data_IF_455592572892
#
_entry.id   IF_455592572892
#
_cell.length_a   1.000
_cell.length_b   1.000
_cell.length_c   1.000
_cell.angle_alpha   90.00
_cell.angle_beta   90.00
_cell.angle_gamma   90.00
#
_symmetry.space_group_name_H-M   'P 1'
#
loop_
_entity.id
_entity.type
_entity.pdbx_description
1 polymer ?
#
# COMPACT_ATOMS: atom_id res chain seq x y z
N UNK A 1 -22.10 -22.50 8.79
CA UNK A 1 -22.13 -23.12 9.47
C UNK A 1 -21.49 -23.20 10.86
N UNK A 2 -22.91 -23.49 11.70
CA UNK A 2 -22.66 -22.98 13.11
C UNK A 2 -22.07 -24.56 13.75
N UNK A 3 -20.52 -24.21 14.14
CA UNK A 3 -19.84 -24.90 14.84
C UNK A 3 -20.33 -25.35 16.33
N UNK A 4 -20.97 -25.76 16.62
CA UNK A 4 -21.17 -26.09 18.17
C UNK A 4 -20.16 -25.91 18.99
N UNK A 5 -19.48 -24.81 20.05
CA UNK A 5 -18.75 -24.41 20.76
C UNK A 5 -18.63 -25.25 22.02
N UNK A 6 -19.26 -26.73 21.54
CA UNK A 6 -19.13 -27.54 23.28
C UNK A 6 -18.77 -29.13 22.89
N UNK A 7 -17.56 -29.18 22.36
CA UNK A 7 -16.84 -30.43 22.60
C UNK A 7 -14.99 -30.28 22.83
N UNK A 8 -14.47 -29.55 22.75
CA UNK A 8 -12.77 -29.94 23.34
C UNK A 8 -13.29 -29.54 25.26
N UNK A 9 -13.35 -30.80 25.66
CA UNK A 9 -13.08 -31.06 26.94
C UNK A 9 -11.62 -30.62 27.36
N UNK A 10 -11.01 -30.14 27.76
CA UNK A 10 -9.33 -29.97 28.06
C UNK A 10 -9.06 -31.53 28.42
N UNK A 11 -8.86 -32.55 27.88
CA UNK A 11 -7.79 -33.64 28.66
C UNK A 11 -6.89 -33.19 29.31
N UNK A 12 -7.07 -33.24 31.07
CA UNK A 12 -6.79 -33.16 32.02
C UNK A 12 -5.52 -33.78 32.08
N UNK A 13 -4.37 -33.49 31.12
CA UNK A 13 -2.92 -33.76 30.98
C UNK A 13 -2.59 -33.38 32.16
N UNK A 14 -2.07 -33.93 33.19
CA UNK A 14 -1.66 -33.27 34.61
C UNK A 14 -0.71 -32.90 33.90
N UNK A 15 -0.38 -31.31 34.47
CA UNK A 15 0.11 -30.43 34.32
C UNK A 15 1.49 -30.40 35.65
N UNK A 16 1.59 -31.53 36.29
CA UNK A 16 2.23 -32.17 37.19
C UNK A 16 3.06 -32.82 36.85
N UNK A 17 2.84 -33.74 35.91
CA UNK A 17 3.59 -34.76 35.49
C UNK A 17 4.54 -34.38 34.08
N UNK A 18 4.39 -33.57 33.40
CA UNK A 18 5.19 -32.90 32.46
C UNK A 18 5.75 -32.08 33.60
N UNK A 19 5.57 -31.01 34.73
CA UNK A 19 6.75 -30.48 35.17
C UNK A 19 7.36 -31.17 35.79
N UNK A 20 6.96 -32.81 36.52
CA UNK A 20 8.23 -33.44 37.24
C UNK A 20 9.26 -33.83 36.14
N UNK A 21 8.93 -34.15 34.93
CA UNK A 21 9.81 -34.87 34.20
C UNK A 21 10.55 -33.98 33.44
N UNK A 22 10.24 -32.58 33.55
CA UNK A 22 11.36 -31.34 32.87
C UNK A 22 11.71 -31.42 34.19
N UNK A 23 11.93 -31.15 35.13
CA UNK A 23 12.45 -31.15 36.46
C UNK A 23 13.42 -32.40 36.49
N UNK A 24 13.42 -33.56 36.53
CA UNK A 24 14.19 -34.54 36.19
C UNK A 24 15.00 -34.38 34.77
N UNK A 25 15.13 -33.79 33.93
CA UNK A 25 15.85 -33.86 32.76
C UNK A 25 17.06 -32.63 33.16
N UNK A 26 16.41 -31.60 34.08
CA UNK A 26 16.91 -30.67 34.32
C UNK A 26 18.14 -31.06 35.47
N UNK A 27 17.97 -31.53 36.08
CA UNK A 27 18.79 -32.04 37.70
C UNK A 27 19.76 -33.38 37.23
N UNK A 28 20.04 -33.85 36.37
CA UNK A 28 20.78 -35.01 36.56
C UNK A 28 21.56 -35.03 35.26
N UNK A 29 22.58 -35.60 34.50
CA UNK A 29 24.17 -35.68 34.13
C UNK A 29 23.80 -36.37 32.86
N UNK A 30 24.54 -35.63 31.66
CA UNK A 30 23.79 -35.78 30.09
C UNK A 30 24.22 -36.83 29.52
N UNK A 31 24.48 -38.47 30.22
CA UNK A 31 24.20 -39.10 29.54
C UNK A 31 23.23 -40.22 29.35
N UNK A 32 22.42 -40.58 30.69
CA UNK A 32 21.29 -41.20 31.10
C UNK A 32 20.05 -40.53 30.30
N UNK A 33 20.12 -39.50 30.42
CA UNK A 33 19.23 -38.43 29.83
C UNK A 33 18.50 -38.26 28.62
N UNK A 34 19.63 -39.08 27.60
CA UNK A 34 19.13 -39.23 26.26
C UNK A 34 17.83 -39.90 25.69
N UNK A 35 17.30 -40.97 26.41
CA UNK A 35 17.01 -42.29 26.36
C UNK A 35 15.47 -41.49 27.19
N UNK A 36 15.04 -41.08 28.33
CA UNK A 36 13.92 -40.54 28.62
C UNK A 36 13.74 -39.03 28.23
N UNK A 37 14.77 -38.34 27.55
CA UNK A 37 14.31 -37.43 26.35
C UNK A 37 13.84 -37.89 25.21
N UNK A 38 14.30 -38.81 24.87
CA UNK A 38 13.97 -39.70 23.44
C UNK A 38 12.16 -39.89 23.79
N UNK A 39 11.98 -40.73 24.84
CA UNK A 39 10.78 -41.62 25.09
C UNK A 39 9.95 -40.21 25.28
N UNK A 40 10.30 -38.93 25.95
CA UNK A 40 9.44 -37.62 26.33
C UNK A 40 9.10 -36.86 24.33
N UNK A 41 9.97 -37.13 23.92
CA UNK A 41 9.28 -36.41 22.41
C UNK A 41 8.62 -37.70 21.87
N UNK A 42 8.75 -38.48 21.63
CA UNK A 42 7.92 -39.74 21.36
C UNK A 42 6.95 -39.68 21.84
N UNK A 43 6.19 -39.62 23.20
CA UNK A 43 5.04 -39.17 23.63
C UNK A 43 4.40 -37.84 23.54
N UNK A 44 5.23 -36.64 22.90
CA UNK A 44 4.72 -35.69 22.67
C UNK A 44 4.02 -35.27 20.97
N UNK A 45 2.63 -35.96 20.74
CA UNK A 45 2.03 -35.59 19.91
C UNK A 45 1.43 -34.51 19.66
N UNK A 46 1.00 -33.95 18.90
CA UNK A 46 0.28 -32.64 18.43
C UNK A 46 -0.05 -32.05 19.55
N UNK A 47 -1.39 -32.52 19.92
CA UNK A 47 -2.21 -31.83 21.33
C UNK A 47 -1.39 -31.43 22.70
N UNK A 48 -0.11 -31.96 22.68
CA UNK A 48 0.92 -32.03 24.08
C UNK A 48 1.78 -30.56 23.41
N UNK A 49 2.04 -30.23 22.44
CA UNK A 49 3.06 -28.96 22.08
C UNK A 49 2.35 -27.70 22.24
N UNK A 50 1.25 -28.12 22.46
CA UNK A 50 0.31 -26.96 22.55
C UNK A 50 0.41 -26.53 24.38
N UNK A 51 -0.33 -27.75 24.91
CA UNK A 51 0.15 -27.42 26.33
C UNK A 51 1.95 -27.65 27.22
N UNK A 52 2.52 -27.41 25.75
CA UNK A 52 4.05 -26.97 26.48
C UNK A 52 3.95 -26.00 26.36
N UNK A 53 3.85 -25.13 25.22
CA UNK A 53 3.80 -23.80 24.94
C UNK A 53 2.91 -22.98 26.25
N UNK A 54 1.83 -23.56 26.42
CA UNK A 54 1.27 -23.02 27.52
C UNK A 54 1.77 -22.61 28.57
N UNK A 55 2.38 -23.66 29.12
CA UNK A 55 3.52 -24.20 30.61
C UNK A 55 4.30 -22.97 30.18
N UNK A 56 5.14 -22.58 29.10
CA UNK A 56 6.29 -21.51 29.59
C UNK A 56 5.85 -20.20 29.57
N UNK A 57 4.36 -20.04 28.84
CA UNK A 57 3.61 -18.92 28.59
C UNK A 57 3.16 -18.68 31.05
N UNK A 58 2.69 -19.61 31.47
CA UNK A 58 2.57 -19.73 32.31
C UNK A 58 3.58 -19.21 33.78
N UNK A 59 4.83 -19.10 33.58
CA UNK A 59 6.02 -18.93 34.37
C UNK A 59 6.33 -17.49 34.40
N UNK A 60 5.53 -16.58 33.74
CA UNK A 60 6.16 -15.32 33.77
C UNK A 60 5.00 -14.33 34.14
N UNK A 61 3.47 -14.69 34.74
CA UNK A 61 2.37 -14.17 34.88
C UNK A 61 1.83 -14.53 35.66
N UNK A 62 2.94 -14.54 36.86
CA UNK A 62 1.66 -14.33 38.08
C UNK A 62 3.46 -14.24 39.24
N UNK A 63 3.57 -12.76 39.51
CA UNK A 63 4.58 -12.72 40.71
C UNK A 63 4.07 -13.32 42.64
N UNK A 64 2.85 -13.55 42.82
CA UNK A 64 2.17 -13.97 43.81
C UNK A 64 1.95 -15.48 44.13
N UNK A 65 2.62 -16.43 43.14
CA UNK A 65 3.37 -17.55 43.60
C UNK A 65 4.60 -17.85 43.86
N UNK A 66 5.02 -17.97 45.40
CA UNK A 66 6.31 -18.32 45.83
C UNK A 66 6.84 -19.42 46.09
N UNK A 67 6.62 -20.41 44.58
CA UNK A 67 7.70 -21.33 44.55
C UNK A 67 8.81 -20.27 43.40
N UNK A 68 9.34 -20.54 43.88
CA UNK A 68 10.85 -20.36 43.26
C UNK A 68 10.92 -20.53 42.07
N UNK A 69 10.65 -19.49 40.86
CA UNK A 69 10.73 -19.86 39.55
C UNK A 69 11.75 -20.34 39.28
N UNK A 70 12.52 -21.50 38.85
CA UNK A 70 13.46 -22.62 38.74
C UNK A 70 14.58 -21.69 37.84
N UNK A 71 15.72 -21.17 37.97
CA UNK A 71 16.75 -20.17 37.06
C UNK A 71 16.81 -21.33 36.05
N UNK A 72 16.26 -22.41 35.94
CA UNK A 72 16.63 -23.49 34.92
C UNK A 72 15.75 -23.19 33.30
N UNK A 73 14.89 -22.50 33.61
CA UNK A 73 14.28 -21.68 31.97
C UNK A 73 15.67 -20.97 31.39
N UNK A 74 16.76 -21.69 31.01
CA UNK A 74 17.77 -20.95 30.25
C UNK A 74 16.97 -21.12 29.32
N UNK A 75 17.25 -19.97 28.60
CA UNK A 75 16.69 -19.87 26.76
C UNK A 75 17.38 -20.94 25.98
N UNK A 76 18.57 -20.43 26.09
CA UNK A 76 19.79 -21.73 25.75
C UNK A 76 18.99 -23.15 25.61
N UNK A 77 18.48 -23.79 26.68
CA UNK A 77 18.31 -24.97 26.89
C UNK A 77 16.31 -24.98 25.90
N UNK A 78 15.73 -24.34 26.38
CA UNK A 78 15.11 -23.75 25.18
C UNK A 78 14.80 -24.13 23.98
N UNK A 79 15.98 -23.31 23.41
CA UNK A 79 16.16 -23.36 22.12
C UNK A 79 16.89 -24.41 21.53
N UNK A 80 17.78 -25.52 22.59
CA UNK A 80 18.24 -26.86 22.40
C UNK A 80 16.80 -27.60 21.92
N UNK A 81 16.37 -27.44 23.26
CA UNK A 81 15.04 -28.36 22.89
C UNK A 81 13.95 -28.61 22.01
N UNK A 82 14.02 -27.02 21.34
CA UNK A 82 12.85 -26.73 20.27
C UNK A 82 14.16 -27.63 19.00
N UNK A 83 15.18 -27.57 18.91
CA UNK A 83 16.28 -28.25 17.28
C UNK A 83 15.97 -29.36 18.12
N UNK A 84 16.17 -29.78 19.17
CA UNK A 84 16.05 -31.72 19.12
C UNK A 84 14.88 -32.17 19.26
N UNK A 85 14.02 -31.47 19.50
CA UNK A 85 12.04 -31.84 19.08
C UNK A 85 11.62 -31.87 18.06
N UNK A 86 12.68 -30.84 17.44
CA UNK A 86 12.49 -30.91 15.52
C UNK A 86 12.63 -32.23 15.40
N UNK A 87 14.25 -32.08 15.53
CA UNK A 87 15.31 -33.46 14.76
C UNK A 87 14.88 -34.93 14.76
N UNK A 88 13.36 -35.07 15.94
CA UNK A 88 12.73 -35.94 16.33
C UNK A 88 11.42 -36.45 16.18
N UNK A 89 10.59 -35.62 15.55
CA UNK A 89 9.35 -35.47 15.15
C UNK A 89 9.05 -36.09 13.69
N UNK A 90 8.02 -37.23 13.83
CA UNK A 90 7.73 -37.98 13.24
C UNK A 90 6.79 -37.52 12.18
N UNK A 91 6.14 -35.64 12.53
CA UNK A 91 5.98 -34.76 11.70
C UNK A 91 5.99 -33.56 12.05
N UNK A 92 7.23 -33.65 11.59
CA UNK A 92 8.06 -32.34 11.97
C UNK A 92 7.43 -30.78 11.30
N UNK A 93 6.75 -30.78 10.09
CA UNK A 93 6.34 -29.95 9.87
C UNK A 93 5.07 -29.07 10.45
N UNK A 94 4.10 -30.36 11.24
CA UNK A 94 3.14 -30.66 11.39
C UNK A 94 3.39 -29.51 13.09
N UNK A 95 4.60 -29.84 13.68
CA UNK A 95 5.04 -29.54 14.78
C UNK A 95 5.64 -28.64 14.33
N UNK A 96 6.40 -27.96 13.63
CA UNK A 96 6.75 -26.68 13.51
C UNK A 96 5.60 -25.19 13.15
N UNK A 97 4.32 -26.21 12.07
CA UNK A 97 3.75 -25.33 12.14
C UNK A 97 2.71 -24.60 13.48
N UNK A 98 3.02 -25.82 14.06
CA UNK A 98 1.27 -25.60 15.62
C UNK A 98 2.38 -24.22 16.67
N UNK A 99 3.74 -24.72 16.29
CA UNK A 99 4.66 -23.70 17.09
C UNK A 99 4.45 -22.63 16.85
N UNK A 100 4.93 -21.97 15.70
CA UNK A 100 4.55 -21.04 14.63
C UNK A 100 3.41 -20.35 14.68
N UNK A 101 2.18 -20.94 14.89
CA UNK A 101 0.97 -20.32 14.90
C UNK A 101 0.61 -19.60 16.53
N UNK A 102 0.65 -20.42 17.01
CA UNK A 102 0.63 -20.70 18.95
C UNK A 102 1.25 -19.18 19.42
N UNK A 103 2.69 -19.16 18.89
CA UNK A 103 2.97 -18.01 18.76
C UNK A 103 2.57 -16.68 18.11
N UNK A 104 1.95 -16.73 17.27
CA UNK A 104 1.58 -15.26 16.02
C UNK A 104 0.25 -15.11 16.52
N UNK A 105 -0.49 -16.01 17.11
CA UNK A 105 -2.40 -15.75 17.13
C UNK A 105 -2.37 -14.86 18.12
N UNK A 106 -1.48 -14.49 18.94
CA UNK A 106 -1.69 -13.24 19.62
C UNK A 106 -0.39 -12.41 20.31
N UNK A 107 -0.94 -10.90 19.93
CA UNK A 107 0.26 -10.16 20.65
C UNK A 107 1.12 -10.68 21.03
N UNK A 108 1.19 -10.27 22.68
CA UNK A 108 2.15 -10.68 23.56
C UNK A 108 2.59 -11.80 23.56
N UNK A 109 2.21 -12.61 22.98
CA UNK A 109 2.98 -14.08 22.84
C UNK A 109 3.98 -13.73 21.21
N UNK A 110 4.02 -13.20 20.80
CA UNK A 110 5.24 -12.55 19.83
C UNK A 110 6.28 -11.48 20.16
N UNK A 111 5.65 -10.98 21.23
CA UNK A 111 6.58 -9.88 21.54
C UNK A 111 7.48 -10.39 22.69
N UNK A 112 6.84 -11.53 23.30
CA UNK A 112 8.04 -12.41 24.03
C UNK A 112 8.41 -13.38 23.43
N UNK A 113 7.92 -13.54 21.83
CA UNK A 113 8.77 -14.95 21.34
C UNK A 113 10.05 -14.08 20.20
N UNK A 114 10.01 -12.31 20.01
CA UNK A 114 10.97 -11.45 19.36
C UNK A 114 12.16 -11.77 20.57
N UNK A 115 11.50 -11.09 22.00
CA UNK A 115 12.88 -10.72 23.18
C UNK A 115 13.29 -11.78 23.45
N UNK A 116 13.06 -12.88 23.10
CA UNK A 116 14.04 -14.59 23.48
C UNK A 116 14.90 -14.97 22.12
N UNK A 117 14.57 -14.44 21.41
CA UNK A 117 15.39 -15.00 19.87
C UNK A 117 15.63 -16.60 19.26
N UNK A 118 14.31 -16.84 19.54
CA UNK A 118 13.85 -18.49 19.36
C UNK A 118 13.33 -18.16 17.86
N UNK A 119 12.96 -17.12 17.48
CA UNK A 119 13.04 -16.86 16.15
C UNK A 119 13.76 -16.65 15.28
N UNK A 120 14.98 -16.80 15.32
CA UNK A 120 16.31 -16.97 14.91
C UNK A 120 16.71 -18.59 14.71
N UNK A 121 15.73 -18.89 16.12
CA UNK A 121 16.47 -20.81 15.26
C UNK A 121 15.58 -21.34 15.02
N UNK A 122 14.03 -21.19 14.99
CA UNK A 122 12.86 -21.47 14.05
C UNK A 122 12.85 -20.97 12.82
N UNK A 123 14.04 -19.91 12.53
CA UNK A 123 14.20 -19.72 10.97
C UNK A 123 15.62 -20.60 10.82
N UNK A 124 16.53 -20.71 11.39
CA UNK A 124 17.57 -21.59 10.62
C UNK A 124 17.26 -23.08 10.30
N UNK A 125 15.92 -23.63 11.83
CA UNK A 125 15.12 -24.88 10.86
C UNK A 125 14.41 -24.60 9.99
N UNK A 126 13.94 -23.86 9.45
CA UNK A 126 13.32 -23.45 8.81
C UNK A 126 13.93 -23.60 7.32
N UNK A 127 15.63 -23.07 7.24
CA UNK A 127 16.29 -23.19 6.13
C UNK A 127 16.55 -24.59 5.79
N UNK A 128 16.52 -25.47 6.68
CA UNK A 128 17.24 -26.77 6.22
C UNK A 128 15.74 -27.45 6.14
N UNK A 129 14.62 -27.34 5.85
CA UNK A 129 13.20 -28.05 6.13
C UNK A 129 13.02 -28.00 4.30
N UNK A 130 12.82 -28.70 4.07
CA UNK A 130 12.20 -29.31 2.01
C UNK A 130 10.31 -29.61 2.63
N UNK A 131 9.78 -28.77 1.64
CA UNK A 131 8.33 -28.72 1.72
C UNK A 131 7.67 -29.92 0.99
N UNK A 132 6.59 -30.68 1.36
CA UNK A 132 6.61 -31.37 0.36
C UNK A 132 4.90 -31.06 -0.16
N UNK A 133 4.38 -30.62 1.17
CA UNK A 133 2.83 -29.90 0.61
C UNK A 133 3.06 -28.37 0.69
N UNK A 134 2.68 -28.01 -0.61
CA UNK A 134 2.31 -26.77 -0.99
C UNK A 134 1.14 -26.08 0.29
N UNK A 135 0.27 -26.79 0.13
CA UNK A 135 -1.24 -26.05 1.31
C UNK A 135 -0.20 -25.62 2.52
N UNK A 136 0.87 -26.64 3.06
CA UNK A 136 1.73 -26.25 4.20
C UNK A 136 2.53 -24.97 4.28
N UNK A 137 3.32 -25.44 3.32
CA UNK A 137 4.11 -24.28 2.31
C UNK A 137 3.38 -22.73 2.82
N UNK A 138 2.49 -23.08 1.84
CA UNK A 138 1.34 -21.30 2.25
C UNK A 138 1.20 -21.11 3.94
N UNK A 139 0.56 -21.80 4.05
CA UNK A 139 0.18 -21.46 5.97
C UNK A 139 1.68 -21.16 6.58
N UNK A 140 2.69 -21.52 6.01
CA UNK A 140 4.12 -21.67 6.93
C UNK A 140 4.36 -20.06 6.59
N UNK A 141 4.63 -19.59 5.40
CA UNK A 141 4.61 -18.70 4.56
C UNK A 141 3.37 -17.40 5.02
N UNK A 142 2.21 -17.96 5.14
CA UNK A 142 1.43 -16.85 6.07
C UNK A 142 1.92 -16.27 7.32
N UNK A 143 1.92 -17.39 8.06
CA UNK A 143 2.21 -17.49 9.81
C UNK A 143 3.51 -16.09 10.13
N UNK A 144 4.46 -16.85 8.89
CA UNK A 144 5.71 -15.96 8.85
C UNK A 144 5.83 -14.41 8.29
N UNK A 145 4.96 -14.21 7.53
CA UNK A 145 4.28 -13.01 7.47
C UNK A 145 3.33 -12.02 8.35
N UNK A 146 2.87 -12.81 9.09
CA UNK A 146 2.54 -12.02 10.13
C UNK A 146 2.76 -12.08 11.16
N UNK A 147 4.20 -12.80 11.68
CA UNK A 147 5.01 -12.62 12.84
C UNK A 147 6.04 -11.39 12.25
N UNK A 148 6.52 -11.44 10.69
CA UNK A 148 6.90 -10.21 10.42
C UNK A 148 6.32 -8.43 10.62
N UNK A 149 5.52 -8.85 10.06
CA UNK A 149 3.90 -7.58 10.33
C UNK A 149 4.43 -7.10 11.80
N UNK A 150 3.75 -8.07 12.85
CA UNK A 150 3.49 -7.68 14.41
C UNK A 150 5.32 -7.05 14.97
N UNK A 151 6.34 -7.81 14.16
CA UNK A 151 7.48 -7.54 14.31
C UNK A 151 8.07 -5.68 14.23
N UNK A 152 7.65 -5.38 12.37
CA UNK A 152 7.72 -4.46 11.98
C UNK A 152 6.99 -2.92 12.27
N UNK A 153 5.80 -3.57 12.59
CA UNK A 153 4.83 -2.20 12.77
C UNK A 153 4.54 -2.05 14.13
N UNK A 154 5.69 -2.25 15.44
CA UNK A 154 6.01 -1.90 16.39
C UNK A 154 6.93 -0.72 16.53
N UNK A 155 6.79 0.90 16.50
CA UNK A 155 7.59 1.51 15.95
C UNK A 155 8.42 2.04 16.84
N UNK A 156 8.22 1.34 18.00
CA UNK A 156 9.04 1.90 19.43
C UNK A 156 9.72 0.75 19.83
N UNK A 157 9.90 -0.55 19.50
CA UNK A 157 10.74 -1.26 19.61
C UNK A 157 12.06 -1.71 18.52
N UNK A 158 12.93 -1.69 19.44
CA UNK A 158 14.53 -1.78 19.13
C UNK A 158 14.81 -2.93 18.14
N UNK A 159 13.91 -4.04 18.45
CA UNK A 159 13.80 -5.07 17.47
C UNK A 159 14.02 -5.33 16.04
N UNK A 160 13.08 -3.66 15.75
CA UNK A 160 13.08 -3.46 13.96
C UNK A 160 14.79 -3.62 13.26
N UNK A 161 15.82 -4.07 13.52
CA UNK A 161 17.08 -4.53 12.61
C UNK A 161 17.62 -5.71 12.65
N UNK A 162 16.54 -6.87 13.27
CA UNK A 162 17.47 -8.13 13.54
C UNK A 162 16.94 -9.28 12.47
N UNK A 163 15.49 -8.39 11.63
CA UNK A 163 15.19 -9.68 10.40
C UNK A 163 15.64 -9.31 8.96
N UNK A 164 16.87 -10.07 8.88
CA UNK A 164 17.08 -9.56 7.44
C UNK A 164 15.99 -10.22 6.29
N UNK A 165 15.93 -9.33 4.81
CA UNK A 165 14.88 -10.47 3.70
C UNK A 165 15.79 -11.77 3.21
N UNK A 166 16.64 -11.35 3.29
CA UNK A 166 17.43 -12.51 2.95
C UNK A 166 17.80 -13.87 3.60
N UNK A 167 16.98 -13.82 4.45
CA UNK A 167 16.33 -15.12 5.28
C UNK A 167 14.99 -15.91 4.75
N UNK A 168 14.31 -15.09 3.52
CA UNK A 168 13.48 -16.12 2.77
C UNK A 168 13.89 -16.52 1.10
N UNK A 169 14.99 -15.71 1.22
CA UNK A 169 15.57 -15.97 -0.18
C UNK A 169 15.93 -17.24 0.01
N UNK A 170 15.82 -18.54 0.50
CA UNK A 170 16.40 -19.85 0.58
C UNK A 170 16.01 -20.57 -0.16
N UNK A 171 16.47 -21.49 -0.88
CA UNK A 171 16.45 -22.48 -1.85
C UNK A 171 15.26 -23.38 -1.96
N UNK A 172 14.92 -23.94 -0.53
CA UNK A 172 13.85 -24.67 -0.27
C UNK A 172 12.25 -24.35 -0.50
N UNK A 173 12.02 -23.16 -0.42
CA UNK A 173 11.13 -22.41 -0.95
C UNK A 173 10.39 -21.94 -1.75
N UNK A 174 8.93 -22.29 -1.96
CA UNK A 174 8.80 -22.25 -4.15
C UNK A 174 9.00 -20.78 -4.41
N UNK A 175 8.96 -20.37 -5.13
CA UNK A 175 9.64 -18.87 -6.09
C UNK A 175 8.03 -18.10 -5.78
N UNK A 176 6.61 -18.62 -5.61
CA UNK A 176 5.50 -18.41 -5.57
C UNK A 176 5.31 -17.33 -4.16
N UNK A 177 5.80 -18.49 -2.97
CA UNK A 177 6.10 -18.07 -1.75
C UNK A 177 6.88 -16.66 -1.80
N UNK A 178 8.38 -16.68 -2.25
CA UNK A 178 8.69 -15.98 -2.40
C UNK A 178 8.59 -14.46 -2.56
N UNK A 179 7.77 -14.78 -3.88
CA UNK A 179 6.85 -13.38 -4.20
C UNK A 179 6.18 -12.86 -3.05
N UNK A 180 5.07 -14.18 -2.83
CA UNK A 180 4.38 -13.14 -1.54
C UNK A 180 4.85 -12.40 -0.63
N UNK A 181 5.89 -13.19 -0.02
CA UNK A 181 7.21 -12.46 0.85
C UNK A 181 7.46 -11.43 0.61
N UNK A 182 8.58 -11.26 -0.72
CA UNK A 182 8.97 -10.37 -0.92
C UNK A 182 7.72 -8.37 -1.29
N UNK A 183 6.80 -9.01 -1.54
CA UNK A 183 5.85 -8.21 -1.82
C UNK A 183 5.49 -7.37 -0.18
N UNK A 184 5.54 -8.15 0.73
CA UNK A 184 4.34 -8.40 1.70
C UNK A 184 5.86 -7.53 2.61
N UNK A 185 7.25 -7.89 2.56
CA UNK A 185 8.11 -7.42 3.83
C UNK A 185 8.87 -5.66 2.55
N UNK A 186 8.40 -5.52 1.16
CA UNK A 186 8.87 -4.16 0.88
C UNK A 186 8.23 -3.02 1.45
N UNK A 187 6.98 -3.58 1.96
CA UNK A 187 6.06 -2.30 2.93
C UNK A 187 7.07 -1.84 3.82
N UNK A 188 7.80 -2.72 4.65
CA UNK A 188 8.82 -2.12 6.02
C UNK A 188 10.30 -1.72 5.54
N UNK A 189 10.50 -2.01 4.20
CA UNK A 189 11.73 -1.74 4.19
C UNK A 189 12.35 -0.20 3.72
N UNK A 190 13.47 0.09 4.28
CA UNK A 190 13.83 1.25 4.63
C UNK A 190 15.28 1.29 4.07
N UNK A 191 15.92 0.30 4.61
CA UNK A 191 17.00 0.32 4.46
C UNK A 191 17.52 -0.12 2.85
N UNK A 192 18.61 0.70 2.52
CA UNK A 192 19.30 0.33 1.14
C UNK A 192 20.13 -0.75 0.85
N UNK A 193 20.68 -1.89 1.32
CA UNK A 193 21.15 -2.89 1.18
C UNK A 193 19.96 -3.83 0.73
N UNK A 194 18.60 -4.01 1.97
CA UNK A 194 17.60 -5.19 1.91
C UNK A 194 16.98 -4.58 0.66
N UNK A 195 16.83 -3.26 0.18
CA UNK A 195 15.99 -2.88 -0.84
C UNK A 195 16.77 -3.41 -2.55
N UNK A 196 18.49 -3.17 -2.17
CA UNK A 196 19.00 -3.88 -3.14
C UNK A 196 18.72 -5.26 -3.49
N UNK A 197 18.58 -5.95 -2.17
CA UNK A 197 18.54 -7.70 -2.39
C UNK A 197 16.79 -7.63 -3.49
N UNK A 198 15.85 -7.83 -2.32
CA UNK A 198 14.60 -7.44 -2.73
C UNK A 198 14.32 -7.01 -4.69
N UNK A 199 15.05 -5.96 -4.55
CA UNK A 199 15.09 -5.68 -6.23
C UNK A 199 15.65 -6.17 -7.16
N UNK A 200 16.98 -7.16 -6.27
CA UNK A 200 17.60 -8.20 -7.12
C UNK A 200 16.98 -9.50 -8.01
N UNK A 201 16.13 -9.58 -6.54
CA UNK A 201 15.04 -11.05 -6.66
C UNK A 201 14.33 -10.68 -7.62
N UNK A 202 13.50 -9.49 -7.64
CA UNK A 202 12.00 -9.68 -8.70
C UNK A 202 13.10 -9.37 -9.91
N UNK A 203 14.38 -8.42 -10.17
CA UNK A 203 14.70 -8.99 -11.61
C UNK A 203 15.19 -9.73 -12.00
N UNK A 204 15.59 -11.03 -11.11
CA UNK A 204 15.81 -12.07 -11.43
C UNK A 204 14.73 -12.97 -11.79
N UNK A 205 13.57 -12.56 -11.75
CA UNK A 205 12.48 -13.35 -11.76
C UNK A 205 11.17 -12.37 -12.53
N UNK A 206 12.17 -11.29 -13.50
CA UNK A 206 11.31 -10.89 -14.31
C UNK A 206 10.52 -11.71 -15.84
N UNK A 207 9.75 -11.31 -15.90
CA UNK A 207 8.73 -12.15 -16.88
C UNK A 207 7.88 -11.25 -17.73
N UNK A 208 7.18 -12.06 -18.37
CA UNK A 208 5.80 -11.33 -19.44
C UNK A 208 4.84 -11.85 -18.34
N UNK A 209 4.98 -12.88 -18.35
CA UNK A 209 3.53 -13.21 -16.45
C UNK A 209 2.90 -12.19 -15.87
N UNK A 210 2.03 -11.84 -16.09
CA UNK A 210 0.69 -10.76 -15.27
C UNK A 210 0.55 -10.64 -14.25
N UNK A 211 0.74 -11.98 -13.41
CA UNK A 211 1.09 -12.17 -12.18
C UNK A 211 1.65 -11.98 -11.17
N UNK A 212 2.68 -11.94 -12.24
CA UNK A 212 4.49 -12.11 -11.65
C UNK A 212 4.24 -10.10 -11.60
N UNK A 213 3.99 -9.64 -13.05
CA UNK A 213 4.42 -8.35 -13.01
C UNK A 213 3.56 -7.25 -12.19
N UNK A 214 1.92 -7.92 -11.74
CA UNK A 214 1.39 -7.60 -10.78
C UNK A 214 2.29 -7.57 -9.32
N UNK A 215 2.89 -8.54 -8.62
CA UNK A 215 3.55 -8.64 -7.74
C UNK A 215 5.04 -7.77 -7.40
N UNK A 216 5.65 -8.12 -8.48
CA UNK A 216 6.39 -6.70 -9.25
C UNK A 216 6.38 -5.56 -8.95
N UNK A 217 5.06 -4.96 -9.34
CA UNK A 217 4.62 -3.30 -9.05
C UNK A 217 4.14 -2.96 -8.12
N UNK A 218 3.44 -3.91 -7.20
CA UNK A 218 3.73 -4.01 -5.72
C UNK A 218 5.13 -3.63 -4.92
N UNK A 219 6.01 -4.22 -5.50
CA UNK A 219 7.42 -4.33 -4.60
C UNK A 219 7.39 -2.93 -4.96
N UNK A 220 7.49 -2.40 -5.86
CA UNK A 220 8.19 -1.33 -6.39
C UNK A 220 7.53 -0.19 -5.79
N UNK A 221 5.86 0.21 -5.79
CA UNK A 221 4.85 0.86 -5.12
C UNK A 221 5.70 0.92 -3.63
N UNK A 222 5.70 -0.27 -2.86
CA UNK A 222 5.85 -0.14 -1.53
C UNK A 222 7.37 0.16 -1.19
N UNK A 223 8.20 0.09 -1.76
CA UNK A 223 9.48 0.42 -1.60
C UNK A 223 9.81 2.31 -1.33
N UNK A 224 8.84 2.74 -2.89
CA UNK A 224 8.65 4.27 -2.96
C UNK A 224 8.15 5.14 -1.83
N UNK A 225 7.15 3.96 -1.59
CA UNK A 225 5.99 4.71 -0.49
C UNK A 225 7.06 4.63 0.80
N UNK A 226 7.79 3.59 1.28
CA UNK A 226 8.40 3.71 2.62
C UNK A 226 10.09 4.02 2.59
N UNK A 227 10.74 3.90 1.62
CA UNK A 227 11.62 4.18 1.11
C UNK A 227 12.23 5.14 0.16
N UNK A 228 11.55 6.65 0.29
CA UNK A 228 11.60 7.69 -0.86
C UNK A 228 13.01 7.53 -1.91
N UNK A 229 14.22 7.45 -1.26
CA UNK A 229 15.70 8.23 -1.34
C UNK A 229 15.87 6.70 -1.70
N UNK A 230 15.73 5.45 -1.95
CA UNK A 230 16.12 4.18 -1.99
C UNK A 230 15.42 3.97 -3.55
N UNK A 231 14.33 4.91 -3.29
CA UNK A 231 13.27 4.14 -4.68
C UNK A 231 14.41 4.16 -5.81
N UNK A 232 15.08 5.01 -6.49
CA UNK A 232 15.38 4.94 -7.13
C UNK A 232 16.38 3.46 -7.89
N UNK A 233 16.41 2.50 -6.83
CA UNK A 233 17.52 1.22 -7.07
C UNK A 233 16.11 0.69 -7.78
N UNK A 234 14.99 0.46 -8.31
CA UNK A 234 13.73 -0.03 -8.58
C UNK A 234 13.76 0.42 -10.26
N UNK A 235 14.68 1.30 -10.46
CA UNK A 235 14.29 1.84 -11.94
C UNK A 235 14.35 1.21 -13.21
N UNK A 236 15.21 0.03 -12.64
CA UNK A 236 15.44 -0.86 -14.16
C UNK A 236 14.40 -1.86 -14.36
N UNK A 237 13.87 -2.28 -12.97
CA UNK A 237 12.59 -3.17 -12.99
C UNK A 237 11.29 -2.29 -14.15
N UNK A 238 11.25 -1.32 -13.34
CA UNK A 238 10.18 -0.29 -13.81
C UNK A 238 10.16 0.19 -15.10
N UNK A 239 11.14 0.36 -15.50
CA UNK A 239 11.30 0.77 -17.00
C UNK A 239 10.90 -0.91 -18.25
N UNK A 240 11.33 -1.67 -17.18
CA UNK A 240 11.28 -3.49 -17.99
C UNK A 240 9.81 -3.41 -17.86
N UNK A 241 9.13 -3.29 -17.06
CA UNK A 241 7.43 -3.10 -16.85
C UNK A 241 7.13 -1.88 -17.66
N UNK A 242 7.31 -0.74 -18.16
CA UNK A 242 6.79 -0.09 -18.86
C UNK A 242 6.50 -0.36 -20.44
N UNK A 243 8.05 -1.69 -21.01
CA UNK A 243 7.80 -2.01 -22.14
C UNK A 243 6.48 -3.06 -22.43
N UNK A 244 6.20 -3.74 -21.15
CA UNK A 244 5.13 -4.43 -20.96
C UNK A 244 3.82 -4.55 -20.35
N UNK A 245 3.48 -3.14 -20.15
CA UNK A 245 2.33 -2.60 -19.96
C UNK A 245 1.20 -3.38 -20.44
N UNK A 246 0.32 -4.31 -19.99
CA UNK A 246 -0.76 -4.58 -20.30
C UNK A 246 -1.83 -3.31 -19.83
N UNK A 247 -2.38 -2.49 -20.43
CA UNK A 247 -3.30 -1.64 -20.21
C UNK A 247 -4.44 -1.96 -19.72
N UNK A 248 -5.18 -3.22 -19.98
CA UNK A 248 -6.29 -4.06 -19.54
C UNK A 248 -5.88 -4.44 -18.01
N UNK A 249 -5.07 -4.47 -17.64
CA UNK A 249 -4.33 -4.64 -16.27
C UNK A 249 -4.23 -3.49 -15.39
N UNK A 250 -5.90 -3.48 -14.66
CA UNK A 250 -5.76 -2.25 -13.52
C UNK A 250 -5.38 -2.14 -12.47
N UNK A 251 -4.51 -3.45 -12.39
CA UNK A 251 -4.03 -3.57 -10.90
C UNK A 251 -2.22 -3.82 -10.96
N UNK A 252 -1.88 -4.13 -12.59
CA UNK A 252 -0.36 -3.58 -12.84
C UNK A 252 -0.42 -1.92 -12.71
N UNK A 253 -1.57 -1.22 -13.61
CA UNK A 253 -1.78 -0.02 -14.04
C UNK A 253 -1.81 0.93 -13.28
N UNK A 254 -2.33 0.64 -11.93
CA UNK A 254 -2.59 1.67 -11.27
C UNK A 254 -0.99 1.51 -10.52
N UNK A 255 -0.64 0.77 -10.03
CA UNK A 255 0.82 0.94 -9.71
C UNK A 255 1.41 1.54 -10.17
N UNK A 256 2.04 1.07 -11.17
CA UNK A 256 3.07 1.79 -11.91
C UNK A 256 2.73 3.07 -12.39
N UNK A 257 1.49 3.64 -12.63
CA UNK A 257 0.77 5.35 -12.51
C UNK A 257 1.49 5.91 -11.04
N UNK A 258 1.03 5.67 -10.22
CA UNK A 258 1.51 5.73 -8.41
C UNK A 258 2.74 5.55 -8.56
N UNK A 259 3.61 4.62 -8.74
CA UNK A 259 5.13 4.78 -8.76
C UNK A 259 5.21 6.47 -9.19
N UNK A 260 4.94 6.05 -10.49
CA UNK A 260 5.29 7.74 -11.50
C UNK A 260 5.31 8.81 -11.20
N UNK A 261 4.31 8.96 -9.99
CA UNK A 261 3.49 10.13 -9.73
C UNK A 261 4.71 10.74 -8.12
N UNK A 262 5.01 9.60 -7.38
CA UNK A 262 5.78 9.89 -6.05
C UNK A 262 6.96 10.07 -6.49
N UNK A 263 7.95 9.17 -8.12
CA UNK A 263 9.12 9.43 -8.60
C UNK A 263 9.13 10.87 -9.07
N UNK A 264 7.97 11.35 -9.93
CA UNK A 264 8.02 12.84 -10.46
C UNK A 264 7.92 13.87 -8.82
N UNK A 265 7.11 13.62 -7.78
CA UNK A 265 7.47 14.54 -6.78
C UNK A 265 8.39 14.98 -6.25
N UNK A 266 9.82 13.76 -6.09
CA UNK A 266 11.07 13.61 -5.77
C UNK A 266 11.65 14.42 -6.23
N UNK A 267 11.54 14.67 -7.59
CA UNK A 267 12.74 15.37 -8.46
C UNK A 267 14.22 14.68 -8.21
N UNK A 268 13.79 13.25 -8.78
CA UNK A 268 15.20 12.36 -9.35
C UNK A 268 15.34 13.29 -10.51
N UNK A 269 16.38 13.21 -10.69
CA UNK A 269 17.68 13.79 -12.03
C UNK A 269 17.37 13.42 -13.08
N UNK A 270 17.33 12.13 -13.11
CA UNK A 270 17.05 11.17 -14.48
C UNK A 270 15.74 10.61 -14.63
N UNK A 271 14.69 11.31 -13.70
CA UNK A 271 13.32 10.89 -14.69
C UNK A 271 12.87 11.72 -15.30
N UNK A 272 13.76 12.71 -15.84
CA UNK A 272 12.83 13.93 -16.69
C UNK A 272 13.17 12.37 -18.85
N UNK A 273 14.42 12.46 -18.93
CA UNK A 273 13.77 11.78 -20.16
C UNK A 273 13.18 10.19 -20.21
N UNK A 274 12.96 9.64 -18.83
CA UNK A 274 11.82 8.36 -18.90
C UNK A 274 10.34 9.09 -18.45
N UNK A 275 10.26 9.88 -17.84
CA UNK A 275 9.10 10.64 -17.99
C UNK A 275 8.76 11.07 -19.45
N UNK A 276 9.53 11.91 -20.20
CA UNK A 276 9.58 12.56 -21.49
C UNK A 276 9.19 11.25 -22.43
N UNK A 277 9.29 10.14 -22.18
CA UNK A 277 8.83 8.77 -22.75
C UNK A 277 7.32 8.66 -22.69
N UNK A 278 6.77 8.11 -21.20
CA UNK A 278 5.89 8.30 -20.92
C UNK A 278 4.83 9.45 -21.81
N UNK A 279 5.07 10.03 -21.17
CA UNK A 279 4.16 11.57 -21.67
C UNK A 279 4.27 11.50 -22.88
N UNK A 280 5.25 11.42 -23.57
CA UNK A 280 5.13 11.56 -25.19
C UNK A 280 4.02 10.18 -25.76
N UNK A 281 4.16 8.85 -25.21
CA UNK A 281 3.51 7.80 -25.89
C UNK A 281 2.33 7.17 -25.22
N UNK A 282 1.96 7.97 -24.44
CA UNK A 282 0.74 7.67 -23.39
C UNK A 282 0.21 8.93 -23.50
N UNK A 283 -1.08 8.71 -24.16
CA UNK A 283 -2.42 10.33 -24.06
C UNK A 283 -3.04 9.88 -22.69
N UNK A 284 -2.14 10.02 -21.74
CA UNK A 284 -2.26 10.21 -20.84
C UNK A 284 -3.63 10.44 -19.89
N UNK A 285 -3.91 11.87 -20.66
CA UNK A 285 -5.31 12.47 -20.46
C UNK A 285 -6.32 11.75 -21.25
N UNK A 286 -6.33 11.53 -22.62
CA UNK A 286 -7.55 10.54 -23.17
C UNK A 286 -7.44 8.86 -22.06
N UNK A 287 -6.19 9.11 -21.52
CA UNK A 287 -6.48 7.22 -21.44
C UNK A 287 -7.50 7.42 -19.83
N UNK A 288 -7.07 8.77 -18.88
CA UNK A 288 -8.00 8.70 -17.86
C UNK A 288 -9.12 9.47 -18.15
N UNK A 289 -9.59 10.09 -19.43
CA UNK A 289 -11.09 10.25 -19.43
C UNK A 289 -11.90 9.26 -19.77
N UNK A 290 -11.24 7.99 -20.52
CA UNK A 290 -11.83 7.15 -21.46
C UNK A 290 -12.16 6.16 -20.49
N UNK A 291 -11.30 5.96 -18.97
CA UNK A 291 -11.31 5.01 -17.79
C UNK A 291 -12.53 5.35 -16.74
N UNK A 292 -13.58 4.28 -16.75
CA UNK A 292 -14.46 4.18 -16.01
C UNK A 292 -13.81 3.92 -14.42
N UNK A 293 -12.80 3.60 -14.20
CA UNK A 293 -12.31 3.40 -13.21
C UNK A 293 -11.31 4.54 -12.56
N UNK A 294 -12.08 4.92 -11.23
CA UNK A 294 -11.31 6.25 -10.73
C UNK A 294 -9.96 5.90 -9.71
N UNK A 295 -9.71 4.29 -9.79
CA UNK A 295 -8.45 3.81 -9.29
C UNK A 295 -7.28 3.83 -10.22
N UNK A 296 -7.36 4.32 -11.35
CA UNK A 296 -6.90 4.38 -12.90
C UNK A 296 -6.68 6.17 -13.27
N UNK A 297 -7.91 6.74 -13.25
CA UNK A 297 -8.14 8.19 -13.76
C UNK A 297 -7.67 9.14 -12.93
N UNK A 298 -7.77 8.68 -11.65
CA UNK A 298 -7.02 9.99 -10.54
C UNK A 298 -5.62 9.85 -10.46
N UNK A 299 -4.96 8.82 -10.55
CA UNK A 299 -3.74 8.44 -10.55
C UNK A 299 -2.78 9.11 -12.55
N UNK A 300 -3.40 9.13 -13.06
CA UNK A 300 -3.42 9.44 -14.49
C UNK A 300 -3.62 10.88 -14.16
N UNK A 301 -4.74 12.02 -14.02
CA UNK A 301 -5.11 12.96 -13.81
C UNK A 301 -3.87 13.78 -13.00
N UNK A 302 -3.65 12.96 -11.90
CA UNK A 302 -2.64 13.61 -10.70
C UNK A 302 -0.69 13.51 -11.42
N UNK A 303 -1.27 12.85 -11.97
CA UNK A 303 0.51 12.52 -13.03
C UNK A 303 0.58 13.47 -13.92
N UNK A 304 -0.63 13.88 -15.34
CA UNK A 304 -0.60 14.71 -15.88
C UNK A 304 -0.25 16.50 -15.16
N UNK A 305 -1.02 16.62 -14.60
CA UNK A 305 -0.86 17.67 -13.33
C UNK A 305 0.53 18.40 -12.60
N UNK A 306 1.04 17.32 -12.76
CA UNK A 306 2.19 17.37 -11.68
C UNK A 306 2.94 17.40 -13.11
N UNK A 307 2.89 16.74 -14.05
CA UNK A 307 3.98 17.11 -15.44
C UNK A 307 3.30 18.35 -16.25
N UNK A 308 2.58 18.94 -16.11
CA UNK A 308 2.21 20.12 -16.73
C UNK A 308 2.63 21.81 -16.02
N UNK A 309 2.49 21.46 -14.44
CA UNK A 309 2.99 22.11 -13.85
C UNK A 309 4.17 22.50 -13.65
N UNK A 310 5.08 21.15 -13.97
CA UNK A 310 6.69 21.53 -13.69
C UNK A 310 7.60 21.42 -15.01
N UNK A 311 6.87 21.26 -15.87
CA UNK A 311 7.62 21.20 -17.34
C UNK A 311 6.61 22.27 -18.55
N UNK A 312 5.70 22.98 -17.85
CA UNK A 312 4.62 23.70 -19.27
C UNK A 312 4.62 22.94 -20.13
N UNK A 313 4.24 22.01 -19.99
CA UNK A 313 3.62 21.04 -21.45
C UNK A 313 2.51 20.90 -21.09
N UNK A 314 1.27 21.26 -22.67
CA UNK A 314 -0.08 21.49 -22.70
C UNK A 314 0.05 19.79 -22.98
N UNK A 315 -1.12 19.24 -22.75
CA UNK A 315 -1.55 17.85 -22.86
C UNK A 315 -3.02 18.16 -23.28
N UNK A 316 -3.48 18.44 -24.29
CA UNK A 316 -5.30 18.76 -24.58
C UNK A 316 -5.27 17.34 -25.42
N UNK A 317 -6.50 16.81 -24.56
CA UNK A 317 -7.37 15.90 -25.36
C UNK A 317 -8.59 16.30 -26.35
N UNK A 318 -8.90 15.42 -27.16
CA UNK A 318 -10.04 16.15 -28.38
C UNK A 318 -10.86 16.72 -27.12
N UNK A 319 -11.53 17.85 -28.36
CA UNK A 319 -13.00 18.00 -27.71
C UNK A 319 -13.87 17.50 -26.83
N UNK A 320 -14.39 15.94 -28.36
CA UNK A 320 -15.05 14.97 -27.66
C UNK A 320 -14.57 14.04 -26.59
N UNK A 321 -13.75 13.91 -26.27
CA UNK A 321 -13.59 13.29 -25.07
C UNK A 321 -13.46 14.30 -23.68
N UNK A 322 -13.01 15.78 -23.63
CA UNK A 322 -13.40 16.40 -22.45
C UNK A 322 -14.72 16.39 -22.61
N UNK A 323 -15.92 16.92 -23.36
CA UNK A 323 -17.14 16.75 -23.59
C UNK A 323 -17.78 15.88 -22.68
N UNK A 324 -17.24 14.48 -23.51
CA UNK A 324 -17.82 12.96 -22.80
C UNK A 324 -17.53 12.92 -21.37
N UNK A 325 -15.63 13.71 -20.84
CA UNK A 325 -15.41 13.65 -19.67
C UNK A 325 -16.50 14.12 -18.57
N UNK A 326 -16.67 15.57 -19.12
CA UNK A 326 -17.68 16.59 -18.47
C UNK A 326 -18.88 15.83 -18.32
N UNK A 327 -19.67 15.42 -19.27
CA UNK A 327 -21.03 15.35 -19.05
C UNK A 327 -20.66 14.05 -18.08
N UNK A 328 -19.92 12.76 -18.58
CA UNK A 328 -19.58 11.84 -17.13
C UNK A 328 -19.33 12.30 -15.40
N UNK A 329 -18.57 13.10 -15.68
CA UNK A 329 -18.02 13.84 -14.72
C UNK A 329 -19.40 14.23 -13.17
N UNK A 330 -20.23 14.23 -13.41
CA UNK A 330 -21.67 14.15 -12.35
C UNK A 330 -22.06 13.02 -12.22
N UNK A 331 -21.64 11.93 -13.18
CA UNK A 331 -21.41 10.28 -12.09
C UNK A 331 -20.91 10.15 -11.68
N UNK A 332 -19.59 10.54 -11.59
CA UNK A 332 -17.79 10.08 -11.14
C UNK A 332 -18.29 10.22 -9.73
N UNK A 333 -16.87 9.80 -9.15
CA UNK A 333 -16.67 9.93 -7.81
C UNK A 333 -16.47 11.35 -7.76
N UNK A 334 -16.39 12.60 -6.35
CA UNK A 334 -15.58 13.99 -6.22
C UNK A 334 -14.47 13.82 -6.33
N UNK A 335 -13.49 12.61 -5.73
CA UNK A 335 -12.16 12.68 -5.65
C UNK A 335 -11.53 12.43 -7.68
N UNK A 336 -12.25 12.29 -8.25
CA UNK A 336 -12.28 12.17 -9.95
C UNK A 336 -12.59 13.65 -10.09
N UNK A 337 -13.23 14.21 -10.09
CA UNK A 337 -13.94 15.37 -10.29
C UNK A 337 -12.83 16.56 -9.99
N UNK A 338 -12.84 16.34 -8.52
CA UNK A 338 -11.94 17.75 -8.18
C UNK A 338 -10.04 17.10 -8.76
N UNK A 339 -9.62 16.15 -9.06
CA UNK A 339 -8.57 16.10 -10.09
C UNK A 339 -8.80 16.63 -11.33
N UNK A 340 -9.19 16.09 -11.94
CA UNK A 340 -10.10 16.77 -13.04
C UNK A 340 -9.67 18.00 -13.22
N UNK A 341 -10.81 19.10 -12.07
CA UNK A 341 -10.56 20.62 -12.51
C UNK A 341 -9.59 20.80 -11.86
N UNK A 342 -8.74 20.47 -11.28
CA UNK A 342 -7.47 20.95 -10.92
C UNK A 342 -6.10 20.52 -11.87
N UNK A 343 -7.06 19.94 -12.74
CA UNK A 343 -5.79 19.77 -14.03
C UNK A 343 -6.30 20.44 -14.81
N UNK A 344 -7.70 21.15 -15.61
CA UNK A 344 -8.07 22.25 -16.01
C UNK A 344 -7.63 23.00 -15.73
N UNK A 345 -7.98 24.08 -14.47
CA UNK A 345 -7.42 24.92 -14.08
C UNK A 345 -5.81 25.57 -14.54
N UNK A 346 -5.37 24.20 -14.10
CA UNK A 346 -3.55 24.42 -14.37
C UNK A 346 -3.68 24.44 -16.21
N UNK A 347 -4.23 23.58 -16.60
CA UNK A 347 -3.89 23.70 -18.15
C UNK A 347 -4.38 25.15 -19.33
N UNK A 348 -5.38 25.94 -18.53
CA UNK A 348 -6.10 27.08 -19.10
C UNK A 348 -5.33 28.10 -19.22
N UNK A 349 -4.18 28.03 -17.78
CA UNK A 349 -3.23 29.34 -17.91
C UNK A 349 -2.53 28.97 -19.27
N UNK A 350 -2.41 27.52 -20.09
CA UNK A 350 -1.38 27.10 -21.00
C UNK A 350 -2.07 27.67 -22.81
N UNK A 351 -3.23 27.90 -22.31
CA UNK A 351 -3.85 28.76 -23.79
C UNK A 351 -3.24 29.57 -24.45
N UNK A 352 -3.03 29.38 -25.50
CA UNK A 352 -2.72 30.40 -26.51
C UNK A 352 -3.65 30.75 -27.49
N UNK A 353 -4.48 29.40 -27.75
CA UNK A 353 -5.58 29.73 -29.02
C UNK A 353 -6.75 30.09 -29.02
N UNK A 354 -7.12 31.26 -29.65
CA UNK A 354 -8.56 31.46 -29.62
C UNK A 354 -9.82 29.97 -29.77
N UNK A 355 -9.41 29.39 -30.51
CA UNK A 355 -10.27 27.84 -31.01
C UNK A 355 -10.44 27.34 -29.43
N UNK A 356 -9.42 26.79 -28.81
CA UNK A 356 -9.48 26.65 -27.42
C UNK A 356 -10.04 27.06 -26.24
N UNK A 357 -9.92 28.84 -26.19
CA UNK A 357 -10.51 29.01 -25.22
C UNK A 357 -12.14 29.26 -25.42
N UNK A 358 -12.70 29.25 -27.05
CA UNK A 358 -14.30 28.70 -27.10
C UNK A 358 -14.97 27.58 -27.29
N UNK A 359 -13.38 26.88 -27.17
CA UNK A 359 -14.38 25.58 -26.35
C UNK A 359 -14.33 25.36 -24.66
N UNK A 360 -13.95 25.86 -24.13
CA UNK A 360 -13.81 26.17 -22.69
C UNK A 360 -14.87 27.16 -22.28
N UNK A 361 -15.11 28.10 -22.83
CA UNK A 361 -16.57 29.02 -22.97
C UNK A 361 -17.99 27.94 -23.29
N UNK A 362 -17.89 26.85 -24.10
CA UNK A 362 -18.76 26.15 -24.19
C UNK A 362 -18.87 24.85 -22.98
N UNK A 363 -18.39 25.10 -22.00
CA UNK A 363 -17.83 24.01 -21.10
C UNK A 363 -18.62 25.24 -19.72
N UNK A 364 -18.78 26.12 -19.62
CA UNK A 364 -18.74 27.29 -18.41
C UNK A 364 -20.41 26.77 -17.66
N UNK A 365 -21.79 26.00 -18.44
CA UNK A 365 -22.77 25.42 -17.95
C UNK A 365 -22.28 24.71 -17.10
N UNK A 366 -21.75 23.54 -17.85
CA UNK A 366 -21.81 22.11 -16.49
C UNK A 366 -20.70 22.39 -15.87
N UNK A 367 -19.66 23.14 -16.16
CA UNK A 367 -18.41 23.71 -14.77
C UNK A 367 -19.67 24.38 -13.63
N UNK A 368 -20.63 24.84 -14.29
CA UNK A 368 -21.48 25.43 -12.64
C UNK A 368 -22.76 24.56 -12.34
N UNK A 369 -23.00 23.36 -12.74
CA UNK A 369 -23.89 22.55 -12.60
C UNK A 369 -22.77 21.72 -11.92
N UNK A 370 -21.54 21.32 -12.12
CA UNK A 370 -20.81 20.45 -11.37
C UNK A 370 -20.56 20.74 -10.01
N UNK A 371 -20.24 22.40 -10.08
CA UNK A 371 -20.32 22.92 -8.70
C UNK A 371 -21.48 23.06 -7.33
N UNK A 372 -22.72 22.74 -8.24
CA UNK A 372 -23.93 22.28 -7.50
C UNK A 372 -23.93 21.02 -6.96
N UNK A 373 -23.12 20.30 -7.38
CA UNK A 373 -22.79 18.72 -6.42
C UNK A 373 -22.07 18.63 -5.22
N UNK A 374 -21.42 19.77 -5.07
CA UNK A 374 -21.07 19.99 -3.92
C UNK A 374 -19.17 19.69 -4.03
N UNK A 375 -18.62 19.38 -4.99
CA UNK A 375 -17.20 20.05 -5.81
C UNK A 375 -16.64 20.98 -5.30
N UNK A 376 -15.06 21.05 -4.57
CA UNK A 376 -14.15 22.39 -4.59
C UNK A 376 -14.71 23.44 -5.44
N UNK A 377 -15.24 24.47 -5.69
CA UNK A 377 -15.62 25.44 -6.40
C UNK A 377 -14.45 26.40 -7.08
N UNK A 378 -13.43 26.62 -6.09
CA UNK A 378 -12.15 27.46 -6.89
C UNK A 378 -11.34 27.06 -7.54
N UNK A 379 -11.13 25.76 -8.45
CA UNK A 379 -10.58 25.71 -9.75
C UNK A 379 -11.70 25.99 -10.34
N UNK A 380 -12.39 26.05 -10.58
CA UNK A 380 -13.73 26.42 -11.50
C UNK A 380 -13.34 27.90 -11.89
N UNK A 381 -13.93 28.94 -10.44
CA UNK A 381 -13.67 29.93 -10.34
C UNK A 381 -12.15 30.59 -10.75
N UNK A 382 -10.86 29.80 -10.52
CA UNK A 382 -9.91 30.39 -11.45
C UNK A 382 -9.91 30.10 -13.12
N UNK A 383 -11.05 28.98 -13.18
CA UNK A 383 -10.76 29.20 -15.04
C UNK A 383 -11.78 30.31 -15.53
N UNK A 384 -12.58 30.70 -14.58
CA UNK A 384 -13.55 31.52 -15.30
C UNK A 384 -12.79 33.05 -15.05
N UNK A 385 -12.12 33.09 -14.10
CA UNK A 385 -11.24 34.29 -13.71
C UNK A 385 -9.76 34.62 -15.10
N UNK A 386 -9.66 33.41 -15.26
CA UNK A 386 -8.60 33.59 -16.27
C UNK A 386 -9.30 33.40 -18.02
N UNK A 387 -10.48 32.61 -17.94
CA UNK A 387 -11.03 33.02 -19.39
C UNK A 387 -11.76 34.61 -19.85
N UNK A 388 -12.05 34.97 -18.32
CA UNK A 388 -12.76 36.33 -18.31
C UNK A 388 -11.41 37.41 -19.36
N UNK A 389 -10.07 36.95 -18.19
CA UNK A 389 -8.96 38.10 -18.39
C UNK A 389 -8.15 37.55 -19.92
N UNK A 390 -8.06 36.51 -20.45
CA UNK A 390 -7.86 36.74 -21.35
C UNK A 390 -8.44 37.16 -22.93
N UNK A 391 -10.10 37.07 -22.79
CA UNK A 391 -11.14 37.30 -23.47
C UNK A 391 -11.38 38.64 -23.45
N UNK A 392 -10.81 39.57 -22.41
CA UNK A 392 -11.32 41.21 -22.73
C UNK A 392 -10.55 41.72 -23.93
N UNK A 393 -9.70 41.63 -24.55
CA UNK A 393 -9.12 41.96 -26.20
C UNK A 393 -9.79 42.01 -27.17
N UNK A 394 -10.65 40.73 -26.79
CA UNK A 394 -11.86 40.13 -27.69
C UNK A 394 -13.04 40.31 -27.51
N UNK A 395 -14.04 41.33 -28.02
CA UNK A 395 -15.59 42.01 -27.81
C UNK A 395 -16.41 40.80 -27.59
N UNK A 396 -16.19 40.20 -28.92
CA UNK A 396 -17.16 39.01 -29.07
C UNK A 396 -17.03 37.62 -28.30
N UNK A 397 -15.66 37.66 -28.15
CA UNK A 397 -15.94 36.26 -26.93
C UNK A 397 -15.80 36.91 -25.85
N UNK A 398 -15.21 37.77 -25.45
CA UNK A 398 -16.19 38.29 -23.73
C UNK A 398 -17.42 38.81 -23.62
N UNK A 399 -17.96 39.37 -24.88
CA UNK A 399 -19.75 38.97 -24.56
C UNK A 399 -19.79 37.95 -24.41
N UNK A 400 -19.71 36.79 -25.16
CA UNK A 400 -19.96 35.48 -25.24
C UNK A 400 -19.24 34.78 -23.64
N UNK A 401 -18.78 34.40 -23.20
CA UNK A 401 -18.11 34.13 -21.77
C UNK A 401 -19.18 35.43 -20.62
N UNK A 402 -18.97 36.34 -21.05
CA UNK A 402 -20.17 36.82 -20.04
C UNK A 402 -21.45 36.49 -19.53
N UNK A 403 -22.06 36.45 -20.77
CA UNK A 403 -23.59 35.88 -20.78
C UNK A 403 -23.47 34.17 -20.58
N UNK A 404 -22.67 33.86 -21.02
CA UNK A 404 -22.37 32.38 -20.52
C UNK A 404 -22.65 32.01 -19.04
N UNK A 405 -21.93 32.81 -18.53
CA UNK A 405 -22.19 33.04 -17.09
C UNK A 405 -23.16 33.60 -16.33
N UNK A 406 -24.23 34.49 -17.26
CA UNK A 406 -25.05 34.85 -16.66
C UNK A 406 -26.13 34.05 -17.13
N UNK A 407 -26.31 33.65 -17.94
CA UNK A 407 -27.59 32.75 -18.37
C UNK A 407 -27.14 31.89 -17.29
N UNK A 408 -26.50 30.97 -16.54
CA UNK A 408 -26.12 29.95 -16.08
C UNK A 408 -25.85 30.33 -14.79
N UNK A 409 -26.20 31.06 -13.69
CA UNK A 409 -25.91 32.31 -12.62
C UNK A 409 -25.37 31.84 -12.10
N UNK A 410 -23.44 32.24 -12.87
CA UNK A 410 -22.66 31.30 -12.40
C UNK A 410 -22.17 32.23 -11.04
N UNK A 411 -22.14 33.66 -10.83
CA UNK A 411 -22.09 34.44 -9.28
C UNK A 411 -22.92 34.33 -8.66
N UNK A 412 -23.84 33.89 -8.86
CA UNK A 412 -25.11 33.94 -7.76
C UNK A 412 -24.66 32.23 -6.87
N UNK A 413 -24.34 31.19 -7.97
CA UNK A 413 -23.70 29.79 -7.35
C UNK A 413 -22.85 30.01 -6.51
N UNK A 414 -21.52 30.81 -6.98
CA UNK A 414 -20.20 31.02 -6.01
C UNK A 414 -20.78 31.64 -4.60
N UNK A 415 -21.32 32.61 -4.80
CA UNK A 415 -21.62 33.15 -3.62
C UNK A 415 -22.70 32.09 -2.65
N UNK A 416 -23.80 31.83 -3.38
CA UNK A 416 -24.65 31.06 -2.48
C UNK A 416 -24.03 29.38 -1.87
N UNK A 417 -22.60 28.73 -2.51
CA UNK A 417 -21.71 27.83 -1.80
C UNK A 417 -21.11 28.09 -0.64
N UNK A 418 -20.26 29.67 -1.46
CA UNK A 418 -19.21 30.55 0.04
C UNK A 418 -20.49 30.58 1.32
N UNK A 419 -21.71 31.27 1.31
CA UNK A 419 -22.66 31.50 2.15
C UNK A 419 -22.86 30.02 2.68
N UNK A 420 -23.81 28.99 1.82
CA UNK A 420 -23.33 27.51 2.79
C UNK A 420 -22.38 26.98 3.40
N UNK A 421 -21.20 27.01 2.85
CA UNK A 421 -20.13 26.56 3.67
C UNK A 421 -19.65 27.39 4.82
N UNK A 422 -20.08 28.56 5.15
CA UNK A 422 -19.45 29.68 5.88
C UNK A 422 -18.12 29.89 5.90
N UNK A 423 -17.64 29.67 4.72
CA UNK A 423 -16.55 30.24 4.16
C UNK A 423 -15.83 31.96 4.11
N UNK A 424 -14.85 32.27 4.64
CA UNK A 424 -14.83 33.69 4.60
C UNK A 424 -13.78 34.02 3.03
N UNK A 425 -14.39 33.62 2.57
CA UNK A 425 -13.61 33.41 0.79
C UNK A 425 -13.82 35.08 -0.28
N UNK A 426 -13.34 36.23 0.68
CA UNK A 426 -13.49 37.62 0.01
C UNK A 426 -13.01 37.94 -1.66
N UNK A 427 -12.24 37.15 -1.81
CA UNK A 427 -11.70 37.12 -3.16
C UNK A 427 -13.07 36.74 -4.05
N UNK A 428 -13.54 35.88 -3.92
CA UNK A 428 -14.18 35.49 -4.71
C UNK A 428 -15.38 35.99 -4.89
N UNK A 429 -15.86 36.60 -3.62
CA UNK A 429 -16.95 37.54 -3.82
C UNK A 429 -16.61 38.98 -4.54
N UNK A 430 -15.29 39.68 -4.42
CA UNK A 430 -14.78 40.51 -5.02
C UNK A 430 -14.94 40.29 -6.63
N UNK A 431 -14.75 39.21 -7.14
CA UNK A 431 -14.74 38.73 -8.34
C UNK A 431 -16.01 38.37 -8.79
N UNK A 432 -17.01 37.71 -8.35
CA UNK A 432 -18.70 37.99 -8.70
C UNK A 432 -18.93 39.41 -8.19
N UNK A 433 -18.48 40.59 -7.44
CA UNK A 433 -18.85 41.83 -8.18
C UNK A 433 -18.71 41.90 -8.99
N UNK A 434 -17.98 42.10 -9.26
CA UNK A 434 -16.56 42.60 -10.54
C UNK A 434 -17.40 41.88 -12.13
N UNK A 435 -17.63 40.31 -11.80
CA UNK A 435 -18.61 40.23 -13.10
C UNK A 435 -20.26 40.41 -13.26
N UNK A 436 -20.84 40.84 -11.81
CA UNK A 436 -22.10 41.27 -11.97
C UNK A 436 -22.26 42.71 -12.95
N UNK A 437 -21.50 43.62 -12.13
CA UNK A 437 -21.28 44.93 -13.48
C UNK A 437 -20.85 44.85 -14.54
N UNK A 438 -20.04 44.06 -15.22
CA UNK A 438 -19.49 43.54 -16.34
C UNK A 438 -21.02 43.36 -17.38
N UNK A 439 -20.91 42.28 -16.40
CA UNK A 439 -23.37 42.00 -17.21
C UNK A 439 -23.91 42.93 -17.34
N UNK A 440 -24.29 44.25 -16.13
CA UNK A 440 -24.94 44.61 -16.13
C UNK A 440 -24.73 46.00 -17.60
N UNK A 441 -23.70 46.43 -17.44
CA UNK A 441 -23.07 47.14 -18.12
C UNK A 441 -23.56 46.68 -19.34
N UNK A 442 -22.86 45.32 -20.04
CA UNK A 442 -23.53 44.78 -21.34
C UNK A 442 -24.71 44.27 -21.99
N UNK A 443 -25.54 44.24 -20.72
CA UNK A 443 -27.35 44.12 -21.16
C UNK A 443 -27.98 45.89 -20.91
N UNK A 444 -27.45 46.95 -20.30
CA UNK A 444 -27.77 47.88 -20.36
C UNK A 444 -27.67 49.15 -21.12
N UNK A 445 -26.17 48.45 -22.01
CA UNK A 445 -25.91 49.66 -23.21
C UNK A 445 -26.50 48.78 -24.17
#
# INVERSE_FOLDING_TARGET
MNYKKDELRPLNVNNQKISYHLNQYFEDKEEENNEIFHQLIIQFNNQNIEAFLNLSFFLDSEPECNTTIPEFFNLDIFSRFLSDFFNFSIDFQQALFTVFYHFTNNSDNCIKFISTNIHKTLFHILRKTEFKDQNFENNFVFTCLHFVDFLLQDDESNFKKEFPFSFFLLPNISNASKFNFAVFYSKYCRDEKEITEITQFAKQNLSNDIFIMRKISWIILYIAKNSINNCHLCFDIFEFLSQHLDFNDEKLIKNYFQFCLITLQCNFKNITNFVTNIVRNFALIEMALNSENDMISIPLLKLAYTITSKYHILYFSSEKSMRDALNSAQERSHQFIDSFFKYISLTVFLIQENETIELFLNFIPIFIDIILTGVDYRPIQTIVQHLVNLSKNDCDMYKSLLHAISINQGTEVFRTIIDNLHIDDLETICFCDFLDQEIDTLTTG
#
